data_IF_957271430698
#
_entry.id   IF_957271430698
#
_cell.length_a   1.000
_cell.length_b   1.000
_cell.length_c   1.000
_cell.angle_alpha   90.00
_cell.angle_beta   90.00
_cell.angle_gamma   90.00
#
_symmetry.space_group_name_H-M   'P 1'
#
loop_
_entity.id
_entity.type
_entity.pdbx_description
1 polymer ?
#
# COMPACT_ATOMS: atom_id res chain seq x y z
N UNK A 1 -34.77 -1.70 -55.28
CA UNK A 1 -36.38 -1.55 -54.16
C UNK A 1 -35.35 -1.85 -52.66
N UNK A 2 -35.36 -0.63 -52.10
CA UNK A 2 -35.99 0.49 -51.90
C UNK A 2 -36.98 -0.51 -50.09
N UNK A 3 -35.76 -0.07 -49.02
CA UNK A 3 -36.35 0.87 -47.94
C UNK A 3 -37.46 0.37 -46.57
N UNK A 4 -37.11 0.33 -45.32
CA UNK A 4 -36.80 2.05 -44.68
C UNK A 4 -36.56 1.41 -43.40
N UNK A 5 -35.91 2.37 -42.07
CA UNK A 5 -35.91 3.17 -41.09
C UNK A 5 -36.75 2.40 -40.23
N UNK A 6 -36.38 2.92 -38.71
CA UNK A 6 -35.90 3.84 -38.62
C UNK A 6 -35.17 3.37 -36.81
N UNK A 7 -34.44 4.53 -36.81
CA UNK A 7 -33.86 5.27 -35.65
C UNK A 7 -33.34 4.80 -34.80
N UNK A 8 -32.07 4.70 -34.23
CA UNK A 8 -31.30 6.48 -33.29
C UNK A 8 -31.63 6.15 -31.96
N UNK A 9 -30.89 5.93 -30.87
CA UNK A 9 -30.17 6.87 -29.41
C UNK A 9 -29.03 6.14 -29.30
N UNK A 10 -28.15 6.54 -28.67
CA UNK A 10 -27.45 7.73 -28.44
C UNK A 10 -26.14 7.55 -27.93
N UNK A 11 -25.13 8.37 -28.76
CA UNK A 11 -23.50 8.16 -28.79
C UNK A 11 -23.43 9.24 -27.59
N UNK A 12 -21.98 8.52 -26.83
CA UNK A 12 -21.80 9.20 -25.32
C UNK A 12 -20.92 9.68 -25.73
N UNK A 13 -20.48 11.02 -26.55
CA UNK A 13 -19.28 11.90 -26.99
C UNK A 13 -18.76 12.41 -25.37
N UNK A 14 -17.70 12.44 -24.91
CA UNK A 14 -16.89 12.72 -24.10
C UNK A 14 -17.15 14.59 -24.12
N UNK A 15 -17.76 15.11 -23.73
CA UNK A 15 -17.91 16.48 -23.45
C UNK A 15 -17.24 16.86 -22.39
N UNK A 16 -15.57 17.12 -22.75
CA UNK A 16 -14.76 18.19 -22.02
C UNK A 16 -15.51 19.49 -21.93
N UNK A 17 -16.21 19.63 -20.89
CA UNK A 17 -16.34 21.08 -20.34
C UNK A 17 -15.23 21.93 -20.04
N UNK A 18 -14.72 22.41 -21.19
CA UNK A 18 -13.89 24.12 -21.04
C UNK A 18 -14.84 25.08 -20.21
N UNK A 19 -14.53 25.61 -19.31
CA UNK A 19 -15.19 26.71 -18.78
C UNK A 19 -14.52 28.02 -19.44
N UNK A 20 -15.22 28.06 -19.84
CA UNK A 20 -15.51 29.87 -20.03
C UNK A 20 -16.72 30.28 -20.08
N UNK A 21 -16.66 31.47 -19.08
CA UNK A 21 -17.88 32.09 -19.25
C UNK A 21 -18.70 32.41 -20.26
N UNK A 22 -19.96 32.60 -20.56
CA UNK A 22 -20.69 33.30 -21.14
C UNK A 22 -22.33 33.66 -20.77
N UNK A 23 -21.87 35.02 -20.79
CA UNK A 23 -23.27 35.84 -20.32
C UNK A 23 -24.56 35.17 -21.26
N UNK A 24 -25.59 34.88 -20.56
CA UNK A 24 -26.65 34.43 -21.43
C UNK A 24 -27.45 36.41 -21.71
N UNK A 25 -27.14 37.04 -22.81
CA UNK A 25 -28.06 37.76 -23.22
C UNK A 25 -29.40 37.61 -23.39
N UNK A 26 -30.33 37.74 -22.66
CA UNK A 26 -31.72 37.52 -23.42
C UNK A 26 -32.26 38.74 -23.77
N UNK A 27 -32.39 38.50 -25.23
CA UNK A 27 -33.01 39.59 -26.14
C UNK A 27 -34.60 39.67 -26.12
N UNK A 28 -35.29 40.91 -25.32
CA UNK A 28 -36.37 40.71 -25.41
C UNK A 28 -36.90 41.76 -26.13
N UNK A 29 -37.89 40.93 -27.24
CA UNK A 29 -38.50 41.64 -28.50
C UNK A 29 -39.76 42.56 -27.89
N UNK A 30 -39.58 43.65 -27.88
CA UNK A 30 -40.49 45.26 -27.57
C UNK A 30 -41.40 45.20 -28.75
N UNK A 31 -42.82 45.35 -28.73
CA UNK A 31 -44.22 45.47 -29.28
C UNK A 31 -44.07 47.01 -29.14
N UNK A 32 -44.40 48.02 -29.98
CA UNK A 32 -45.17 49.70 -29.98
C UNK A 32 -45.55 49.93 -28.72
N UNK A 33 -45.66 51.38 -28.74
CA UNK A 33 -46.46 52.29 -28.45
C UNK A 33 -46.03 53.85 -27.71
N UNK A 34 -46.00 54.42 -28.21
CA UNK A 34 -45.97 55.91 -27.63
C UNK A 34 -46.42 56.74 -26.60
N UNK A 35 -45.81 57.24 -25.08
CA UNK A 35 -46.31 58.46 -25.00
C UNK A 35 -45.54 58.82 -23.86
N UNK A 36 -45.24 60.75 -23.26
CA UNK A 36 -44.65 61.06 -22.57
C UNK A 36 -45.09 61.26 -21.40
N UNK A 37 -44.57 61.60 -20.16
CA UNK A 37 -43.93 62.30 -19.13
C UNK A 37 -43.16 62.57 -18.08
N UNK A 38 -42.44 63.71 -17.81
CA UNK A 38 -40.74 63.57 -17.16
C UNK A 38 -41.28 63.57 -15.41
N UNK A 39 -40.44 63.64 -14.95
CA UNK A 39 -39.47 63.30 -13.78
C UNK A 39 -39.91 63.00 -12.32
N UNK A 40 -39.31 62.70 -11.56
CA UNK A 40 -38.91 62.43 -9.88
C UNK A 40 -38.02 61.52 -9.49
N UNK A 41 -37.12 61.94 -8.63
CA UNK A 41 -36.66 61.55 -7.45
C UNK A 41 -35.94 60.09 -7.04
N UNK A 42 -34.39 59.91 -7.64
CA UNK A 42 -33.42 59.29 -6.40
C UNK A 42 -33.77 59.38 -5.49
N UNK A 43 -32.81 58.46 -4.79
CA UNK A 43 -31.77 57.41 -4.45
C UNK A 43 -31.66 56.20 -3.85
N UNK A 44 -30.59 55.26 -4.34
CA UNK A 44 -30.30 54.40 -3.37
C UNK A 44 -30.35 52.91 -3.80
N UNK A 45 -29.35 52.23 -4.32
CA UNK A 45 -29.52 51.12 -4.47
C UNK A 45 -27.79 50.46 -4.41
N UNK A 46 -26.99 51.34 -2.98
CA UNK A 46 -26.07 50.53 -2.94
C UNK A 46 -25.78 48.73 -2.79
N UNK A 47 -25.01 48.47 -4.13
CA UNK A 47 -25.22 47.59 -4.22
C UNK A 47 -23.84 46.78 -3.26
N UNK A 48 -24.31 46.38 -2.23
CA UNK A 48 -23.50 46.12 -0.92
C UNK A 48 -23.81 44.59 -1.45
N UNK A 49 -22.19 44.41 -2.37
CA UNK A 49 -21.83 42.98 -2.41
C UNK A 49 -21.36 42.36 -0.97
N UNK A 50 -22.49 42.16 -0.48
CA UNK A 50 -22.76 40.82 0.59
C UNK A 50 -21.20 40.01 0.71
N UNK A 51 -19.58 39.88 0.70
CA UNK A 51 -18.93 39.66 0.99
C UNK A 51 -19.09 38.83 2.25
N UNK A 52 -19.41 37.30 2.20
CA UNK A 52 -20.03 37.22 3.40
C UNK A 52 -18.98 36.36 4.11
N UNK A 53 -18.26 37.42 4.89
CA UNK A 53 -16.90 37.37 5.69
C UNK A 53 -17.56 36.69 6.71
N UNK A 54 -17.11 35.10 6.75
CA UNK A 54 -17.51 34.16 7.32
C UNK A 54 -16.36 34.31 8.89
N UNK A 55 -17.19 35.35 9.61
CA UNK A 55 -16.13 36.07 10.72
C UNK A 55 -15.82 35.04 12.21
N UNK A 56 -14.82 34.50 11.75
CA UNK A 56 -14.26 33.28 12.46
C UNK A 56 -13.61 34.38 13.31
N UNK A 57 -13.69 34.13 15.44
CA UNK A 57 -13.36 34.71 15.96
C UNK A 57 -11.84 34.55 16.26
N UNK A 58 -11.60 35.45 16.14
CA UNK A 58 -9.54 35.79 16.67
C UNK A 58 -9.18 34.39 17.36
N UNK A 59 -9.70 33.84 18.08
CA UNK A 59 -9.23 32.43 18.64
C UNK A 59 -9.50 31.32 17.62
N UNK A 60 -10.66 31.28 17.16
CA UNK A 60 -10.72 30.13 15.87
C UNK A 60 -9.64 30.34 15.05
N UNK A 61 -9.48 31.18 14.23
CA UNK A 61 -8.55 31.23 13.48
C UNK A 61 -6.91 30.85 13.87
N UNK A 62 -7.02 30.53 14.84
CA UNK A 62 -5.67 29.80 15.74
C UNK A 62 -5.71 28.36 15.90
N UNK A 63 -6.72 28.25 16.57
CA UNK A 63 -7.32 26.62 16.83
C UNK A 63 -7.77 25.81 16.74
N UNK A 64 -8.09 25.99 14.83
CA UNK A 64 -8.67 25.13 14.27
C UNK A 64 -7.34 24.90 13.29
N UNK A 65 -6.20 25.69 12.47
CA UNK A 65 -5.37 25.13 12.02
C UNK A 65 -4.27 24.54 12.77
N UNK A 66 -3.96 24.94 14.46
CA UNK A 66 -3.29 23.73 15.07
C UNK A 66 -4.32 22.36 14.92
N UNK A 67 -5.48 22.03 15.37
CA UNK A 67 -6.14 20.73 15.08
C UNK A 67 -5.88 20.36 14.25
N UNK A 68 -6.08 21.09 13.05
CA UNK A 68 -6.00 20.30 11.52
C UNK A 68 -3.92 19.70 11.76
N UNK A 69 -3.32 20.20 12.21
CA UNK A 69 -1.24 20.56 12.01
C UNK A 69 -1.62 19.13 12.93
N UNK A 70 -2.24 19.04 13.84
CA UNK A 70 -1.79 17.66 14.96
C UNK A 70 -2.78 16.69 14.53
N UNK A 71 -3.82 16.80 13.51
CA UNK A 71 -4.35 15.77 13.01
C UNK A 71 -3.53 15.31 11.85
N UNK A 72 -3.26 15.89 11.01
CA UNK A 72 -2.32 16.13 9.87
C UNK A 72 -1.15 15.10 9.95
N UNK A 73 -0.32 15.27 11.31
CA UNK A 73 0.93 15.09 11.83
C UNK A 73 0.87 13.35 12.27
N UNK A 74 -0.23 12.97 12.74
CA UNK A 74 -0.44 11.92 13.00
C UNK A 74 -1.32 11.10 12.22
N UNK A 75 -2.16 11.53 11.10
CA UNK A 75 -2.25 10.70 10.21
C UNK A 75 -0.98 10.12 9.52
N UNK A 76 -0.35 11.37 9.02
CA UNK A 76 1.08 10.89 8.34
C UNK A 76 2.22 9.86 8.73
N UNK A 77 2.19 9.99 10.38
CA UNK A 77 3.12 9.09 10.77
C UNK A 77 2.28 7.41 10.86
N UNK A 78 0.61 7.45 10.97
CA UNK A 78 -0.37 6.21 10.79
C UNK A 78 -0.03 5.78 9.39
N UNK A 79 0.07 6.61 8.29
CA UNK A 79 -0.31 5.96 7.07
C UNK A 79 1.20 5.91 6.60
N UNK A 80 2.44 6.75 6.69
CA UNK A 80 3.75 6.17 6.59
C UNK A 80 4.26 4.30 7.30
N UNK A 81 3.81 4.24 8.24
CA UNK A 81 3.74 3.04 8.98
C UNK A 81 3.08 1.57 8.35
N UNK A 82 1.66 2.06 8.05
CA UNK A 82 0.94 1.33 7.36
C UNK A 82 1.21 0.66 6.01
N UNK A 83 1.57 2.32 4.96
CA UNK A 83 2.39 1.43 3.67
C UNK A 83 3.66 0.98 3.51
N UNK A 84 4.52 0.55 4.55
CA UNK A 84 5.41 -0.25 5.02
C UNK A 84 4.78 -1.73 4.99
N UNK A 85 4.13 -1.44 6.20
CA UNK A 85 2.91 -2.84 6.48
C UNK A 85 2.62 -3.53 5.37
N UNK A 86 1.68 -2.86 4.32
CA UNK A 86 1.46 -3.23 3.55
C UNK A 86 2.30 -3.72 2.07
N UNK A 87 3.24 -3.02 1.96
CA UNK A 87 4.44 -3.63 1.02
C UNK A 87 5.24 -4.29 1.99
N UNK A 88 5.32 -4.89 3.09
CA UNK A 88 6.05 -6.03 3.25
C UNK A 88 5.27 -7.48 3.35
N UNK A 89 3.82 -7.04 3.72
CA UNK A 89 2.66 -8.35 3.79
C UNK A 89 2.67 -8.57 2.26
N UNK A 90 2.66 -7.78 0.67
CA UNK A 90 2.90 -8.23 -0.36
C UNK A 90 4.08 -8.66 -0.78
N UNK A 91 5.21 -8.42 0.08
CA UNK A 91 6.42 -9.15 -0.42
C UNK A 91 6.15 -10.56 0.33
N UNK A 92 5.88 -10.86 1.53
CA UNK A 92 5.41 -11.73 2.18
C UNK A 92 5.07 -12.48 1.32
N UNK A 93 3.86 -12.49 0.65
CA UNK A 93 3.05 -13.01 -0.20
C UNK A 93 3.12 -13.46 -1.64
N UNK A 94 4.43 -13.21 -1.67
CA UNK A 94 4.93 -13.33 -3.30
C UNK A 94 5.75 -14.31 -2.81
N UNK A 95 6.81 -14.40 -1.47
CA UNK A 95 7.48 -15.30 -1.16
C UNK A 95 6.70 -16.65 -0.84
N UNK A 96 5.49 -16.41 -0.54
CA UNK A 96 4.84 -17.52 -0.36
C UNK A 96 4.07 -18.30 -1.62
N UNK A 97 3.94 -17.90 -3.08
CA UNK A 97 4.06 -18.19 -4.15
C UNK A 97 4.99 -18.88 -4.31
N UNK A 98 6.51 -18.89 -3.91
CA UNK A 98 7.67 -19.85 -4.55
C UNK A 98 7.54 -21.33 -3.50
N UNK A 99 6.58 -21.18 -2.42
CA UNK A 99 6.44 -22.16 -1.64
C UNK A 99 5.75 -23.37 -2.49
N UNK A 100 4.73 -23.32 -3.50
CA UNK A 100 4.62 -24.22 -4.47
C UNK A 100 5.35 -25.16 -5.13
N UNK A 101 6.33 -24.46 -5.86
CA UNK A 101 7.29 -24.83 -6.20
C UNK A 101 8.58 -26.12 -5.47
N UNK A 102 8.82 -25.76 -4.36
CA UNK A 102 9.50 -26.26 -3.60
C UNK A 102 8.68 -27.20 -2.47
N UNK A 103 7.20 -27.11 -2.43
CA UNK A 103 7.04 -28.34 -2.22
C UNK A 103 6.70 -29.56 -3.81
N UNK A 104 6.54 -28.81 -4.41
CA UNK A 104 6.36 -29.94 -5.96
C UNK A 104 7.68 -30.77 -6.12
N UNK A 105 9.16 -30.08 -5.87
CA UNK A 105 10.63 -30.54 -6.10
C UNK A 105 10.47 -31.34 -4.38
N UNK A 106 10.05 -31.44 -4.02
CA UNK A 106 10.24 -32.03 -2.37
C UNK A 106 9.05 -33.66 -2.99
N UNK A 107 8.12 -33.13 -3.09
CA UNK A 107 7.03 -34.53 -3.91
C UNK A 107 7.32 -35.40 -4.60
N UNK A 108 8.57 -34.26 -5.45
CA UNK A 108 8.91 -36.05 -6.57
C UNK A 108 10.20 -36.25 -6.40
N UNK A 109 10.95 -35.56 -5.14
CA UNK A 109 12.49 -36.27 -5.33
C UNK A 109 12.87 -36.36 -3.87
N UNK A 110 11.60 -36.55 -2.97
CA UNK A 110 11.91 -36.91 -1.28
C UNK A 110 12.64 -35.98 -0.69
N UNK A 111 13.26 -34.80 -1.03
CA UNK A 111 14.47 -34.34 -0.49
C UNK A 111 14.27 -32.56 -0.61
N UNK A 112 14.54 -31.70 0.18
CA UNK A 112 14.55 -30.53 -0.56
C UNK A 112 15.91 -30.33 -1.00
N UNK A 113 15.35 -29.03 -2.04
CA UNK A 113 16.45 -28.69 -3.04
C UNK A 113 17.76 -28.02 -2.14
N UNK A 114 18.64 -28.48 -2.76
CA UNK A 114 20.40 -28.63 -1.97
C UNK A 114 20.87 -27.00 -2.49
N UNK A 115 20.01 -26.33 -3.99
CA UNK A 115 20.29 -24.91 -4.26
C UNK A 115 18.85 -24.34 -4.99
N UNK A 116 19.29 -23.30 -4.93
CA UNK A 116 18.39 -22.47 -6.43
C UNK A 116 18.27 -23.04 -7.80
N UNK A 117 19.54 -23.69 -8.13
CA UNK A 117 19.45 -24.22 -9.42
C UNK A 117 18.45 -25.25 -9.28
N UNK A 118 18.21 -26.03 -8.68
CA UNK A 118 17.30 -27.28 -8.50
C UNK A 118 16.13 -26.87 -8.98
N UNK A 119 15.82 -26.16 -8.54
CA UNK A 119 14.17 -24.98 -8.67
C UNK A 119 14.12 -24.09 -9.53
N UNK A 120 14.96 -24.10 -10.43
CA UNK A 120 15.24 -22.90 -11.33
C UNK A 120 14.53 -21.58 -10.15
N UNK A 121 14.75 -20.70 -9.70
CA UNK A 121 13.92 -19.71 -9.13
C UNK A 121 14.44 -18.45 -9.70
N UNK A 122 15.08 -18.07 -10.64
CA UNK A 122 15.20 -17.59 -11.60
C UNK A 122 14.85 -16.81 -12.19
N UNK A 123 13.17 -17.84 -12.06
CA UNK A 123 11.33 -17.17 -12.77
C UNK A 123 11.01 -15.80 -12.21
N UNK A 124 11.48 -15.73 -10.54
CA UNK A 124 10.73 -15.10 -10.03
C UNK A 124 10.97 -13.86 -10.39
N UNK A 125 9.26 -13.00 -10.51
CA UNK A 125 9.25 -11.80 -11.10
C UNK A 125 9.33 -10.82 -9.57
N UNK A 126 10.22 -10.16 -9.07
CA UNK A 126 10.18 -9.20 -8.26
C UNK A 126 9.58 -7.85 -8.22
N UNK A 127 8.34 -7.76 -7.59
CA UNK A 127 7.65 -6.65 -7.09
C UNK A 127 7.44 -6.02 -6.18
N UNK A 128 7.21 -4.71 -6.15
CA UNK A 128 7.38 -3.78 -4.47
C UNK A 128 8.94 -3.75 -4.08
N UNK A 129 8.87 -4.10 -2.69
CA UNK A 129 10.19 -3.79 -2.30
C UNK A 129 10.69 -5.47 -1.75
N UNK A 130 10.31 -6.43 -2.92
CA UNK A 130 10.74 -7.72 -2.80
C UNK A 130 11.86 -7.38 -3.96
N UNK A 131 13.32 -7.75 -3.89
CA UNK A 131 14.23 -7.29 -5.13
C UNK A 131 14.77 -9.26 -5.69
N UNK A 132 14.65 -9.52 -4.50
CA UNK A 132 15.11 -11.17 -5.00
C UNK A 132 15.10 -11.75 -4.06
N UNK A 133 15.12 -13.78 -3.77
CA UNK A 133 15.22 -14.45 -2.62
C UNK A 133 16.33 -15.77 -3.17
N UNK A 134 16.73 -15.67 -2.00
CA UNK A 134 17.87 -16.37 -1.80
C UNK A 134 17.46 -17.47 -1.02
N UNK A 135 17.93 -18.75 -1.50
CA UNK A 135 17.54 -20.30 -0.96
C UNK A 135 18.72 -21.22 -0.66
N UNK A 136 18.59 -21.77 0.31
CA UNK A 136 19.38 -22.38 0.81
C UNK A 136 18.64 -23.33 1.64
N UNK A 137 19.51 -24.89 1.59
CA UNK A 137 18.87 -26.37 2.27
C UNK A 137 19.96 -25.74 3.66
N UNK A 138 18.64 -26.76 4.64
CA UNK A 138 19.02 -26.00 6.15
C UNK A 138 18.32 -24.74 6.64
N UNK A 139 18.05 -24.81 7.64
CA UNK A 139 17.80 -23.87 8.80
C UNK A 139 18.85 -22.24 8.69
N UNK A 140 18.58 -21.31 8.08
CA UNK A 140 19.86 -20.27 8.65
C UNK A 140 20.05 -19.93 9.90
N UNK A 141 21.62 -19.65 10.31
CA UNK A 141 21.64 -19.58 11.57
C UNK A 141 22.24 -21.28 12.45
N UNK A 142 21.66 -22.24 12.03
CA UNK A 142 21.98 -23.35 12.74
C UNK A 142 23.00 -24.35 12.08
N UNK A 143 23.93 -24.46 12.76
CA UNK A 143 25.06 -25.19 12.19
C UNK A 143 25.00 -26.64 11.84
N UNK A 144 23.48 -27.46 12.49
CA UNK A 144 23.60 -28.68 12.22
C UNK A 144 22.38 -29.07 11.97
N UNK A 145 21.66 -27.86 11.05
CA UNK A 145 20.46 -28.40 10.45
C UNK A 145 20.74 -29.29 9.25
N UNK A 146 18.87 -30.31 9.47
CA UNK A 146 18.63 -30.87 8.51
C UNK A 146 18.52 -30.51 7.00
N UNK A 147 19.54 -30.73 6.43
CA UNK A 147 19.19 -30.00 4.48
C UNK A 147 18.51 -31.12 3.76
N UNK A 148 18.34 -32.58 4.51
CA UNK A 148 16.94 -33.42 3.62
C UNK A 148 16.11 -32.77 3.48
N UNK A 149 15.48 -32.34 5.05
CA UNK A 149 14.29 -32.51 5.40
C UNK A 149 13.95 -30.77 5.29
N UNK A 150 14.90 -29.71 5.46
CA UNK A 150 14.56 -28.35 6.12
C UNK A 150 15.38 -27.34 4.84
N UNK A 151 14.65 -26.51 4.65
CA UNK A 151 15.28 -25.36 3.09
C UNK A 151 14.67 -23.90 4.15
N UNK A 152 15.34 -23.05 3.33
CA UNK A 152 14.96 -21.50 3.95
C UNK A 152 15.04 -21.00 2.74
N UNK A 153 14.25 -20.09 2.63
CA UNK A 153 14.42 -18.75 2.00
C UNK A 153 14.34 -17.16 2.56
N UNK A 154 15.34 -17.19 1.90
CA UNK A 154 15.43 -15.72 2.46
C UNK A 154 14.94 -14.44 1.68
N UNK A 155 14.13 -13.86 2.07
CA UNK A 155 13.44 -12.48 1.18
C UNK A 155 14.93 -11.60 1.33
N UNK A 156 15.10 -11.11 -0.11
CA UNK A 156 16.41 -9.53 -0.43
C UNK A 156 15.34 -8.56 -0.44
N UNK A 157 15.47 -7.76 0.00
CA UNK A 157 14.77 -6.32 0.10
C UNK A 157 15.24 -5.32 -0.25
N UNK A 158 14.58 -4.45 -1.19
CA UNK A 158 14.95 -2.55 -0.63
C UNK A 158 13.72 -2.04 -0.58
N UNK A 159 14.49 -1.37 0.69
CA UNK A 159 13.38 -0.47 1.64
C UNK A 159 13.81 0.78 1.14
N UNK A 160 14.55 1.48 0.10
CA UNK A 160 15.06 2.85 0.27
C UNK A 160 13.84 3.44 -0.19
N UNK A 161 13.02 3.21 -0.48
CA UNK A 161 11.48 4.34 -0.79
C UNK A 161 10.95 5.04 0.48
N UNK A 162 11.02 3.94 1.25
CA UNK A 162 10.56 4.39 2.48
C UNK A 162 11.41 5.40 3.29
N UNK A 163 12.85 5.84 2.85
CA UNK A 163 13.44 6.60 3.59
C UNK A 163 15.59 6.53 3.60
N UNK A 164 16.13 7.39 4.15
CA UNK A 164 17.75 6.99 4.14
C UNK A 164 17.63 6.18 5.33
N UNK A 165 17.05 5.76 6.43
CA UNK A 165 17.06 5.10 7.91
C UNK A 165 16.90 3.69 7.39
N UNK A 166 16.51 3.52 5.96
CA UNK A 166 16.01 1.02 5.58
C UNK A 166 17.59 1.78 4.37
N UNK A 167 18.26 2.69 3.81
CA UNK A 167 19.48 2.18 2.86
C UNK A 167 20.62 0.83 2.87
N UNK A 168 20.37 0.66 4.73
CA UNK A 168 21.08 -0.21 4.15
C UNK A 168 20.53 -1.54 4.47
N UNK A 169 19.22 -1.74 4.87
CA UNK A 169 18.27 -2.89 5.22
C UNK A 169 18.40 -3.59 4.10
N UNK A 170 19.12 -5.25 3.67
CA UNK A 170 18.60 -5.79 2.63
C UNK A 170 18.64 -7.18 2.72
N UNK A 171 17.49 -7.69 3.98
CA UNK A 171 17.15 -9.08 4.15
C UNK A 171 15.63 -8.31 5.02
N UNK A 172 15.04 -8.95 4.32
CA UNK A 172 13.45 -9.06 5.32
C UNK A 172 12.97 -9.84 6.15
N UNK A 173 13.15 -10.92 5.87
CA UNK A 173 12.35 -12.28 6.30
C UNK A 173 12.44 -13.84 6.18
N UNK A 174 12.12 -14.56 6.87
CA UNK A 174 12.68 -15.81 6.57
C UNK A 174 11.39 -16.41 6.40
N UNK A 175 11.36 -17.55 5.22
CA UNK A 175 10.82 -18.42 5.18
C UNK A 175 10.89 -19.82 5.27
N UNK A 176 10.80 -20.79 6.23
CA UNK A 176 11.64 -21.97 6.77
C UNK A 176 10.70 -23.23 6.09
N UNK A 177 11.10 -23.87 5.61
CA UNK A 177 10.30 -25.07 4.48
C UNK A 177 10.98 -26.21 6.07
N UNK A 178 9.84 -26.68 6.65
CA UNK A 178 10.29 -28.29 7.72
C UNK A 178 9.52 -29.43 6.83
N UNK A 179 9.87 -30.40 6.42
CA UNK A 179 9.16 -31.63 6.69
C UNK A 179 9.13 -32.49 7.55
N UNK A 180 7.96 -32.90 8.14
CA UNK A 180 7.67 -33.71 8.95
C UNK A 180 7.64 -34.86 8.45
N UNK A 181 7.44 -35.60 9.59
CA UNK A 181 7.50 -37.47 9.46
C UNK A 181 6.60 -37.97 8.24
N UNK A 182 5.50 -37.29 8.04
CA UNK A 182 4.45 -37.73 7.30
C UNK A 182 4.44 -37.01 6.13
N UNK A 183 5.97 -36.40 5.50
CA UNK A 183 6.48 -35.54 4.06
C UNK A 183 5.50 -34.94 4.04
N UNK A 184 4.60 -33.86 5.03
CA UNK A 184 4.07 -32.78 4.60
C UNK A 184 5.10 -32.01 5.17
N UNK A 185 5.04 -30.73 4.19
CA UNK A 185 5.95 -29.75 4.36
C UNK A 185 5.31 -28.52 5.29
N UNK A 186 5.83 -27.81 6.19
CA UNK A 186 5.07 -26.96 7.76
C UNK A 186 5.99 -26.16 6.82
N UNK A 187 5.39 -24.92 6.70
CA UNK A 187 5.96 -23.54 6.56
C UNK A 187 5.88 -22.54 7.87
N UNK A 188 7.42 -22.19 8.41
CA UNK A 188 6.87 -20.85 9.29
C UNK A 188 7.82 -20.08 8.42
N UNK A 189 7.34 -18.90 9.03
CA UNK A 189 7.68 -17.32 8.50
C UNK A 189 8.42 -16.38 9.96
N UNK A 190 9.59 -15.96 9.80
CA UNK A 190 10.33 -15.58 10.87
C UNK A 190 10.95 -14.26 10.27
N UNK A 191 11.04 -13.36 11.50
CA UNK A 191 12.13 -12.58 11.24
C UNK A 191 13.38 -12.77 11.04
N UNK A 192 14.09 -12.35 9.56
CA UNK A 192 15.20 -12.54 9.75
C UNK A 192 16.75 -11.99 11.13
N UNK A 193 16.95 -12.82 11.58
CA UNK A 193 18.03 -12.46 12.83
C UNK A 193 19.24 -12.90 12.76
N UNK A 194 19.63 -13.47 11.54
CA UNK A 194 20.82 -13.54 11.50
C UNK A 194 21.51 -12.73 10.07
N UNK A 195 20.83 -12.40 9.77
CA UNK A 195 21.34 -11.38 8.25
C UNK A 195 21.86 -10.18 9.36
N UNK A 196 23.14 -9.42 9.15
CA UNK A 196 23.14 -8.38 9.25
C UNK A 196 22.41 -7.31 8.83
N UNK A 197 21.82 -6.45 9.24
CA UNK A 197 20.94 -5.27 8.63
C UNK A 197 19.94 -5.77 8.11
N UNK A 198 19.00 -6.72 8.86
CA UNK A 198 17.96 -7.13 8.38
C UNK A 198 16.84 -6.64 8.84
N UNK A 199 15.20 -6.19 8.07
CA UNK A 199 14.48 -5.90 8.35
C UNK A 199 13.55 -5.95 9.87
N UNK A 200 13.42 -5.03 10.87
CA UNK A 200 12.80 -5.64 12.04
C UNK A 200 11.73 -6.04 12.30
N UNK A 201 11.41 -7.34 12.95
CA UNK A 201 10.03 -7.78 13.16
C UNK A 201 8.75 -6.22 13.78
N UNK A 202 9.45 -5.31 14.19
CA UNK A 202 8.17 -4.47 14.06
C UNK A 202 7.35 -4.05 12.77
N UNK A 203 8.18 -4.07 11.81
CA UNK A 203 7.72 -3.84 10.18
C UNK A 203 7.19 -5.26 9.44
N UNK A 204 7.10 -6.17 10.43
CA UNK A 204 6.89 -7.56 9.89
C UNK A 204 5.00 -7.80 10.00
N UNK A 205 4.41 -8.14 9.12
CA UNK A 205 2.72 -8.87 9.73
C UNK A 205 2.81 -9.77 10.71
N UNK A 206 1.85 -9.99 11.59
CA UNK A 206 1.30 -10.86 12.36
C UNK A 206 1.88 -12.48 12.12
N UNK A 207 1.67 -12.46 11.07
CA UNK A 207 2.04 -13.98 10.42
C UNK A 207 3.77 -14.42 10.23
N UNK A 208 4.45 -13.43 10.24
CA UNK A 208 5.87 -13.52 9.91
C UNK A 208 6.68 -12.80 11.34
N UNK A 209 5.95 -12.63 12.38
CA UNK A 209 6.47 -12.12 13.45
C UNK A 209 6.86 -13.58 14.33
N UNK A 210 6.70 -14.63 13.83
CA UNK A 210 6.78 -16.19 15.18
C UNK A 210 6.07 -16.49 15.83
N UNK A 211 5.06 -17.24 15.39
CA UNK A 211 3.96 -17.76 16.39
C UNK A 211 4.65 -18.52 17.91
N UNK A 212 3.91 -17.84 19.24
CA UNK A 212 3.63 -18.37 20.10
C UNK A 212 4.97 -19.75 21.04
N UNK A 213 6.28 -19.98 19.93
CA UNK A 213 7.20 -20.59 20.67
C UNK A 213 8.80 -20.30 20.89
N UNK A 214 8.87 -18.60 20.24
CA UNK A 214 10.16 -18.56 20.78
C UNK A 214 9.88 -17.51 22.15
N UNK A 215 9.15 -18.04 23.19
CA UNK A 215 9.20 -17.81 24.18
C UNK A 215 8.73 -18.99 25.39
N UNK A 216 9.65 -19.93 25.28
CA UNK A 216 10.16 -20.17 26.61
C UNK A 216 11.96 -20.77 26.79
N UNK A 217 12.27 -20.02 28.28
CA UNK A 217 13.33 -20.55 28.93
C UNK A 217 14.28 -19.39 29.48
N UNK A 218 13.70 -18.22 30.16
CA UNK A 218 14.75 -17.53 31.15
C UNK A 218 13.65 -17.81 32.35
N UNK A 219 13.57 -18.69 32.84
CA UNK A 219 13.01 -18.87 34.64
C UNK A 219 14.15 -18.19 35.16
N UNK A 220 13.75 -17.02 35.80
CA UNK A 220 14.71 -16.22 36.72
C UNK A 220 14.49 -16.99 37.64
N UNK A 221 15.01 -17.75 38.46
CA UNK A 221 15.16 -18.71 39.63
C UNK A 221 16.73 -18.46 40.08
N UNK A 222 16.25 -16.76 40.89
CA UNK A 222 17.27 -16.27 41.91
C UNK A 222 17.38 -16.72 42.88
N UNK A 223 18.39 -18.04 43.01
CA UNK A 223 18.75 -18.48 44.47
C UNK A 223 20.20 -18.71 44.43
N UNK A 224 20.71 -17.43 45.61
CA UNK A 224 21.54 -17.55 46.38
C UNK A 224 21.31 -16.51 47.66
#
# INVERSE_FOLDING_TARGET
>A
MVRRSWHTIGKLEKITALWYGNCIVKRARNGAGNHYLQPELSPMANLQKANRQTVLTTSEMFVYPMIVAVLTGVAFGFFHNSRIENAVSDAVDLGLELRATIEDYFKTNGEMPQSEADINLHSHVPSGILIDVDYQAGELGVPAADKLRTGTLRAIVDMTEFGTRFEDIKSGFLLIARAQEDDTIKWDCLADMVTVDALSRRYLPETCGGGKNAEHGRRDSGAE
#
